data_IF_394534641916
#
_entry.id   IF_394534641916
#
_cell.length_a   1.000
_cell.length_b   1.000
_cell.length_c   1.000
_cell.angle_alpha   90.00
_cell.angle_beta   90.00
_cell.angle_gamma   90.00
#
_symmetry.space_group_name_H-M   'P 1'
#
loop_
_entity.id
_entity.type
_entity.pdbx_description
1 polymer ?
#
# COMPACT_ATOMS: atom_id res chain seq x y z
N UNK A 1 13.53 -6.79 -5.25
CA UNK A 1 12.90 -7.41 -3.64
C UNK A 1 12.57 -8.24 -3.54
N UNK A 2 13.09 -9.32 -2.49
CA UNK A 2 12.79 -10.30 -2.02
C UNK A 2 12.21 -10.22 -0.97
N UNK A 3 10.93 -10.96 -0.35
CA UNK A 3 10.05 -10.71 0.70
C UNK A 3 9.87 -12.36 1.27
N UNK A 4 10.46 -12.41 2.80
CA UNK A 4 10.04 -13.23 3.43
C UNK A 4 7.92 -12.65 3.90
N UNK A 5 7.46 -13.81 4.09
CA UNK A 5 6.09 -13.29 4.79
C UNK A 5 6.12 -14.85 5.51
N UNK A 6 5.10 -13.54 6.73
CA UNK A 6 4.65 -14.63 7.90
C UNK A 6 2.61 -14.04 8.20
N UNK A 7 2.33 -15.19 8.46
CA UNK A 7 0.35 -14.70 8.89
C UNK A 7 0.88 -14.12 10.24
N UNK A 8 -0.18 -13.61 10.82
CA UNK A 8 -0.86 -12.73 12.05
C UNK A 8 -1.44 -13.99 12.63
N UNK A 9 -2.17 -15.24 12.28
CA UNK A 9 -2.93 -15.80 12.47
C UNK A 9 -4.33 -15.17 12.46
N UNK A 10 -5.25 -16.00 13.69
CA UNK A 10 -6.46 -15.45 13.65
C UNK A 10 -6.69 -15.33 15.51
N UNK A 11 -7.64 -14.65 15.73
CA UNK A 11 -8.32 -14.53 17.50
C UNK A 11 -9.02 -15.49 17.90
N UNK A 12 -9.21 -16.22 19.24
CA UNK A 12 -9.58 -17.05 19.23
C UNK A 12 -10.60 -17.51 18.81
N UNK A 13 -11.42 -18.65 17.77
CA UNK A 13 -12.86 -18.63 17.39
C UNK A 13 -12.63 -17.52 16.25
N UNK A 14 -12.15 -16.96 15.84
CA UNK A 14 -12.20 -15.99 14.28
C UNK A 14 -11.86 -16.88 13.41
N UNK A 15 -12.30 -16.61 11.63
CA UNK A 15 -11.88 -16.73 10.78
C UNK A 15 -11.18 -16.08 10.15
N UNK A 16 -10.72 -14.83 10.36
CA UNK A 16 -10.01 -13.97 9.49
C UNK A 16 -9.13 -12.71 10.54
N UNK A 17 -8.08 -12.51 9.60
CA UNK A 17 -7.46 -10.74 10.59
C UNK A 17 -7.12 -10.05 9.04
N UNK A 18 -7.08 -9.19 9.19
CA UNK A 18 -5.97 -8.07 8.05
C UNK A 18 -5.46 -7.02 8.99
N UNK A 19 -4.04 -6.62 8.57
CA UNK A 19 -3.34 -6.17 9.02
C UNK A 19 -3.43 -4.63 8.43
N UNK A 20 -3.68 -3.34 8.99
CA UNK A 20 -4.31 -2.38 8.24
C UNK A 20 -3.04 -1.35 8.36
N UNK A 21 -2.25 -1.09 9.11
CA UNK A 21 -1.14 -0.50 9.31
C UNK A 21 0.17 -1.11 10.15
N UNK A 22 1.78 -0.58 9.75
CA UNK A 22 2.59 -1.28 10.65
C UNK A 22 3.55 -0.11 10.71
N UNK A 23 4.37 0.19 12.05
CA UNK A 23 4.86 1.00 12.18
C UNK A 23 6.63 0.93 12.04
N UNK A 24 7.59 1.34 12.25
CA UNK A 24 9.04 1.17 12.10
C UNK A 24 9.37 0.33 12.88
N UNK A 25 8.84 -0.19 14.29
CA UNK A 25 9.60 -1.24 15.19
C UNK A 25 8.90 -2.33 14.76
N UNK A 26 7.81 -2.38 13.52
CA UNK A 26 7.56 -3.81 12.94
C UNK A 26 6.67 -4.58 13.77
N UNK A 27 5.53 -3.76 14.68
CA UNK A 27 4.06 -3.22 14.99
C UNK A 27 3.25 -2.83 14.01
N UNK A 28 1.98 -4.20 14.14
CA UNK A 28 0.89 -4.36 13.14
C UNK A 28 -0.29 -3.92 13.74
N UNK A 29 -0.92 -2.70 13.29
CA UNK A 29 -2.16 -3.03 13.87
C UNK A 29 -3.47 -3.64 12.65
N UNK A 30 -4.62 -3.75 13.03
CA UNK A 30 -5.88 -3.99 12.02
C UNK A 30 -6.92 -4.62 13.00
N UNK A 31 -7.59 -5.64 12.38
CA UNK A 31 -8.64 -6.05 12.72
C UNK A 31 -8.65 -7.44 12.89
N UNK A 32 -9.87 -8.28 13.67
CA UNK A 32 -9.91 -9.33 13.44
C UNK A 32 -11.49 -9.78 13.80
N UNK A 33 -11.99 -10.97 13.46
CA UNK A 33 -13.30 -11.46 14.11
C UNK A 33 -13.30 -12.60 15.22
N UNK A 34 -13.94 -12.95 15.88
CA UNK A 34 -14.22 -13.17 16.89
C UNK A 34 -15.63 -14.07 16.94
N UNK A 35 -15.28 -15.36 17.42
CA UNK A 35 -16.36 -16.35 17.05
C UNK A 35 -17.90 -16.09 16.70
N UNK A 36 -18.40 -15.06 17.51
CA UNK A 36 -19.69 -14.57 17.61
C UNK A 36 -19.78 -13.54 16.04
N UNK A 37 -18.74 -13.45 15.55
CA UNK A 37 -18.74 -12.68 13.97
C UNK A 37 -18.70 -11.12 14.46
N UNK A 38 -18.16 -10.31 15.35
CA UNK A 38 -17.93 -9.43 15.54
C UNK A 38 -16.60 -8.79 15.61
N UNK A 39 -16.10 -7.92 14.72
CA UNK A 39 -14.70 -7.40 14.82
C UNK A 39 -14.45 -6.62 15.82
N UNK A 40 -13.42 -6.97 16.33
CA UNK A 40 -12.17 -6.50 17.30
C UNK A 40 -11.12 -5.79 16.60
N UNK A 41 -10.23 -4.28 16.89
CA UNK A 41 -8.87 -3.92 16.54
C UNK A 41 -8.28 -4.89 17.45
N UNK A 42 -7.04 -5.32 16.39
CA UNK A 42 -5.75 -5.85 17.05
C UNK A 42 -4.42 -5.24 16.60
N UNK A 43 -4.04 -5.49 17.60
CA UNK A 43 -2.49 -5.23 17.68
C UNK A 43 -1.47 -6.34 17.65
N UNK A 44 -0.85 -6.44 16.78
CA UNK A 44 0.59 -7.55 16.65
C UNK A 44 1.61 -7.21 16.79
N UNK A 45 2.58 -8.14 17.58
CA UNK A 45 3.88 -8.01 17.41
C UNK A 45 4.38 -9.64 17.30
N UNK A 46 5.65 -10.03 16.30
CA UNK A 46 6.38 -11.27 16.24
C UNK A 46 6.96 -11.80 17.63
N UNK A 47 7.28 -10.97 18.86
CA UNK A 47 7.24 -11.37 19.99
C UNK A 47 6.20 -12.12 20.76
N UNK A 48 5.33 -11.04 20.63
CA UNK A 48 3.61 -10.67 21.66
C UNK A 48 2.83 -12.02 20.74
N UNK A 49 2.79 -11.82 19.23
CA UNK A 49 1.65 -12.61 18.55
C UNK A 49 0.55 -11.49 18.81
N UNK A 50 -0.93 -12.04 18.15
CA UNK A 50 -2.00 -11.44 18.00
C UNK A 50 -3.00 -10.70 19.72
N UNK A 51 -2.70 -9.76 19.96
CA UNK A 51 -3.64 -9.12 20.87
C UNK A 51 -4.82 -8.47 20.64
N UNK A 52 -5.94 -8.76 21.16
CA UNK A 52 -7.81 -8.14 21.00
C UNK A 52 -7.62 -6.66 22.06
N UNK A 53 -7.45 -5.58 20.98
CA UNK A 53 -7.83 -4.54 22.19
C UNK A 53 -9.12 -4.12 22.54
N UNK A 54 -10.02 -4.75 22.17
CA UNK A 54 -11.58 -4.50 23.26
C UNK A 54 -12.15 -3.59 22.04
N UNK A 55 -13.05 -3.23 23.03
CA UNK A 55 -13.89 -1.70 21.99
C UNK A 55 -14.24 -0.68 22.91
N UNK A 56 -15.03 0.37 22.49
CA UNK A 56 -15.40 0.94 23.55
C UNK A 56 -16.49 0.97 24.83
N UNK A 57 -16.74 -0.56 24.55
CA UNK A 57 -18.25 -0.93 25.08
C UNK A 57 -19.56 -1.22 24.34
N UNK A 58 -19.18 -0.87 23.23
CA UNK A 58 -19.77 -1.78 21.70
C UNK A 58 -19.03 -3.11 21.21
N UNK A 59 -19.88 -3.47 20.56
CA UNK A 59 -19.47 -4.86 19.69
C UNK A 59 -18.34 -5.07 18.32
N UNK A 60 -18.06 -3.83 18.18
CA UNK A 60 -16.70 -3.46 17.21
C UNK A 60 -16.12 -2.62 17.36
N UNK A 61 -14.75 -3.09 16.49
CA UNK A 61 -13.70 -1.57 17.02
C UNK A 61 -12.75 -2.37 15.56
N UNK A 62 -12.34 -1.41 14.72
CA UNK A 62 -11.16 -1.72 13.94
C UNK A 62 -9.76 -0.76 14.12
N UNK A 63 -8.49 -1.02 14.26
CA UNK A 63 -7.62 -0.31 13.96
C UNK A 63 -6.62 0.55 12.78
N UNK A 64 -6.69 1.73 12.76
CA UNK A 64 -6.80 2.38 11.19
C UNK A 64 -5.04 2.46 10.98
N UNK A 65 -4.40 3.09 12.05
CA UNK A 65 -3.23 3.44 11.88
C UNK A 65 -2.48 3.36 13.44
N UNK A 66 -1.34 3.79 13.33
CA UNK A 66 -0.42 3.43 14.44
C UNK A 66 1.35 4.30 14.34
N UNK A 67 1.52 4.74 15.74
CA UNK A 67 2.97 5.81 15.20
C UNK A 67 4.03 4.77 16.03
N UNK A 68 5.40 5.38 16.10
CA UNK A 68 6.61 4.34 16.22
C UNK A 68 6.57 5.14 18.31
N UNK A 69 5.74 4.82 18.38
CA UNK A 69 5.39 5.31 20.30
C UNK A 69 4.32 3.68 20.53
N UNK A 70 3.76 3.03 19.72
CA UNK A 70 3.32 2.23 19.81
C UNK A 70 1.36 2.61 20.12
N UNK A 71 1.53 3.62 19.64
CA UNK A 71 -0.22 4.66 19.69
C UNK A 71 -0.71 3.87 18.49
N UNK A 72 -2.06 3.61 18.92
CA UNK A 72 -2.66 3.32 17.79
C UNK A 72 -4.23 3.85 17.84
N UNK A 73 -4.76 4.25 17.20
CA UNK A 73 -5.94 4.92 16.37
C UNK A 73 -7.06 4.12 15.86
N UNK A 74 -8.00 4.58 15.82
CA UNK A 74 -9.03 3.98 14.89
C UNK A 74 -10.72 4.26 15.17
N UNK A 75 -11.44 3.56 14.85
CA UNK A 75 -13.30 3.81 15.31
C UNK A 75 -13.56 2.27 15.91
N UNK A 76 -14.07 2.48 17.48
CA UNK A 76 -14.83 1.67 17.78
C UNK A 76 -16.28 2.16 18.18
N UNK A 77 -17.25 1.01 18.39
CA UNK A 77 -18.69 1.29 18.97
C UNK A 77 -18.94 1.42 20.35
N UNK A 78 -19.36 2.09 20.46
CA UNK A 78 -19.56 2.64 22.14
C UNK A 78 -20.66 2.01 22.85
N UNK A 79 -21.02 2.13 24.18
CA UNK A 79 -22.35 1.23 24.73
C UNK A 79 -23.87 1.67 23.77
N UNK A 80 -23.66 2.51 23.10
CA UNK A 80 -24.76 3.61 22.51
C UNK A 80 -25.11 3.18 21.14
N UNK A 81 -23.89 1.83 20.64
CA UNK A 81 -24.17 1.71 19.15
C UNK A 81 -23.43 2.91 18.45
N UNK A 82 -22.92 3.87 18.98
CA UNK A 82 -22.05 4.72 17.96
C UNK A 82 -20.66 4.93 17.73
N UNK A 83 -20.39 4.99 16.76
CA UNK A 83 -18.68 4.50 16.19
C UNK A 83 -18.05 5.64 16.79
N UNK A 84 -16.64 5.94 17.25
CA UNK A 84 -15.97 6.76 18.12
C UNK A 84 -15.28 6.70 17.55
N UNK A 85 -14.22 7.63 16.95
CA UNK A 85 -12.66 7.54 17.45
C UNK A 85 -12.15 7.29 18.37
N UNK A 86 -11.28 6.59 18.57
CA UNK A 86 -10.41 6.09 19.40
C UNK A 86 -8.82 6.50 19.76
N UNK A 87 -8.18 6.30 20.64
CA UNK A 87 -6.31 6.10 20.99
C UNK A 87 -6.64 5.10 21.53
N UNK A 88 -5.86 4.03 21.55
CA UNK A 88 -4.97 3.17 22.41
C UNK A 88 -3.57 2.89 22.67
N UNK A 89 -2.97 2.58 23.77
CA UNK A 89 -1.91 2.44 24.20
C UNK A 89 -1.58 1.38 24.99
N UNK A 90 -0.01 0.55 25.09
CA UNK A 90 -0.11 -0.58 25.67
C UNK A 90 -0.93 -0.34 27.49
N UNK A 91 0.00 1.02 28.03
CA UNK A 91 -0.63 1.32 29.40
C UNK A 91 -1.74 2.51 29.50
N UNK A 92 -2.40 2.67 28.31
CA UNK A 92 -3.90 3.17 28.91
C UNK A 92 -5.05 2.12 28.47
N UNK A 93 -4.95 1.57 27.52
CA UNK A 93 -6.06 1.02 26.98
C UNK A 93 -6.80 1.42 26.12
N UNK A 94 -7.84 1.20 25.19
CA UNK A 94 -8.80 1.87 24.71
C UNK A 94 -9.23 2.95 25.04
N UNK A 95 -9.45 4.51 24.68
CA UNK A 95 -10.01 5.39 25.19
C UNK A 95 -10.45 6.21 23.87
N UNK A 96 -11.32 6.65 23.56
CA UNK A 96 -12.16 7.68 23.17
C UNK A 96 -11.51 9.25 22.90
N UNK A 97 -11.25 9.59 21.66
CA UNK A 97 -10.90 10.41 21.40
C UNK A 97 -11.94 11.71 21.65
N UNK A 98 -11.72 13.01 21.50
CA UNK A 98 -12.41 14.01 22.10
C UNK A 98 -12.98 14.41 20.78
N UNK A 99 -14.84 14.17 20.74
CA UNK A 99 -15.84 14.18 19.91
C UNK A 99 -16.05 15.96 19.53
N UNK A 100 -16.18 16.73 18.49
CA UNK A 100 -16.37 17.67 17.80
C UNK A 100 -18.29 18.10 17.72
N UNK A 101 -18.90 16.31 17.99
CA UNK A 101 -19.85 16.96 17.58
C UNK A 101 -20.58 15.39 17.77
N UNK A 102 -21.96 14.90 17.71
CA UNK A 102 -22.64 13.70 18.51
C UNK A 102 -22.39 13.02 17.86
N UNK A 103 -21.94 12.39 16.14
CA UNK A 103 -22.32 11.40 15.42
C UNK A 103 -21.27 11.01 14.84
N UNK A 104 -21.08 9.76 14.11
CA UNK A 104 -20.10 8.98 13.77
C UNK A 104 -19.04 9.93 13.51
N UNK A 105 -17.27 9.26 14.39
CA UNK A 105 -16.24 9.99 14.16
C UNK A 105 -15.31 8.74 14.16
N UNK A 106 -14.54 8.88 13.40
CA UNK A 106 -13.03 7.46 12.83
C UNK A 106 -11.95 9.07 12.66
N UNK A 107 -10.76 7.88 13.60
CA UNK A 107 -9.80 8.06 13.16
C UNK A 107 -9.00 6.96 11.96
N UNK A 108 -8.03 8.15 10.79
CA UNK A 108 -7.57 7.06 9.67
C UNK A 108 -6.03 7.07 9.65
N UNK A 109 -5.70 8.20 10.59
CA UNK A 109 -4.28 8.63 10.42
C UNK A 109 -3.70 8.88 11.30
N UNK A 110 -2.25 8.81 12.11
CA UNK A 110 -1.32 9.45 13.25
C UNK A 110 -0.17 9.83 13.12
N UNK A 111 0.36 10.64 13.18
CA UNK A 111 2.04 10.85 13.02
C UNK A 111 2.55 10.99 14.32
N UNK A 112 4.02 10.64 14.00
CA UNK A 112 4.89 10.50 15.73
C UNK A 112 4.77 11.34 16.41
N UNK A 113 4.05 13.19 16.17
CA UNK A 113 3.81 13.93 17.03
C UNK A 113 2.50 13.91 17.61
N UNK A 114 1.62 12.37 17.83
CA UNK A 114 0.84 12.05 18.31
C UNK A 114 -0.61 13.01 17.45
N UNK A 115 -0.58 13.65 16.48
CA UNK A 115 -1.26 14.13 15.99
C UNK A 115 -2.24 13.19 14.61
N UNK A 116 -3.77 13.34 14.90
CA UNK A 116 -4.56 12.21 13.99
C UNK A 116 -5.59 12.64 13.41
N UNK A 117 -5.32 12.73 12.63
CA UNK A 117 -6.30 12.94 11.57
C UNK A 117 -7.31 11.92 11.65
N UNK A 118 -8.98 12.71 10.56
CA UNK A 118 -9.88 11.51 10.27
C UNK A 118 -11.05 12.37 9.63
N UNK A 119 -12.11 11.92 10.13
CA UNK A 119 -13.35 12.24 10.20
C UNK A 119 -14.43 12.63 11.22
N UNK A 120 -14.71 13.71 11.76
CA UNK A 120 -15.96 14.00 12.89
C UNK A 120 -16.76 14.74 11.90
N UNK A 121 -17.75 14.39 12.94
CA UNK A 121 -19.62 14.62 12.55
C UNK A 121 -19.95 15.81 13.11
N UNK A 122 -20.19 16.64 12.41
CA UNK A 122 -20.87 18.19 12.63
C UNK A 122 -22.06 18.12 11.99
N UNK A 123 -22.79 18.30 12.75
CA UNK A 123 -24.84 17.58 12.84
C UNK A 123 -24.90 16.40 12.16
N UNK A 124 -25.22 16.59 10.83
CA UNK A 124 -25.59 15.56 9.57
C UNK A 124 -24.24 15.68 8.20
N UNK A 125 -23.65 16.29 8.71
CA UNK A 125 -22.53 16.14 7.69
C UNK A 125 -21.27 15.65 8.44
N UNK A 126 -20.31 15.05 7.69
CA UNK A 126 -18.71 14.94 8.01
C UNK A 126 -17.64 16.01 7.64
N UNK A 127 -17.13 16.64 8.76
CA UNK A 127 -15.93 17.18 8.46
C UNK A 127 -14.77 16.53 8.15
N UNK A 128 -13.41 16.81 7.60
CA UNK A 128 -11.94 16.76 8.08
C UNK A 128 -11.89 16.96 9.24
N UNK A 129 -11.31 16.19 10.26
CA UNK A 129 -11.07 16.63 11.86
C UNK A 129 -8.96 16.24 12.07
N UNK A 130 -9.03 17.28 13.08
CA UNK A 130 -7.32 16.93 13.45
C UNK A 130 -7.70 16.95 14.86
N UNK A 131 -7.14 16.01 15.53
CA UNK A 131 -6.81 16.04 17.16
C UNK A 131 -5.22 16.60 17.66
N UNK A 132 -5.44 17.31 18.18
CA UNK A 132 -3.93 17.28 18.97
C UNK A 132 -3.87 16.84 19.80
N UNK A 133 -2.51 16.22 20.28
CA UNK A 133 -2.67 15.67 21.82
C UNK A 133 -3.60 16.30 22.24
N UNK A 134 -4.27 16.17 23.22
CA UNK A 134 -4.95 16.72 24.76
C UNK A 134 -5.19 17.82 24.28
N UNK A 135 -6.09 17.88 22.98
CA UNK A 135 -6.97 18.71 22.84
C UNK A 135 -8.10 17.82 21.59
N UNK A 136 -9.18 19.13 21.85
CA UNK A 136 -10.28 18.63 21.14
C UNK A 136 -10.09 18.43 19.91
N UNK A 137 -10.75 18.15 19.12
CA UNK A 137 -10.92 18.07 17.44
C UNK A 137 -10.83 19.54 17.17
N UNK A 138 -10.33 19.33 16.07
CA UNK A 138 -10.22 21.29 15.03
C UNK A 138 -10.64 20.73 13.49
N UNK A 139 -12.14 21.04 13.46
CA UNK A 139 -12.73 20.95 12.19
C UNK A 139 -11.71 21.41 11.18
N UNK A 140 -11.70 20.51 10.54
CA UNK A 140 -10.78 20.94 9.06
C UNK A 140 -11.51 22.01 8.15
N UNK A 141 -12.89 21.77 8.39
CA UNK A 141 -14.00 21.90 6.80
C UNK A 141 -13.70 21.26 5.78
N UNK A 142 -14.63 21.75 4.54
CA UNK A 142 -15.37 20.79 3.60
C UNK A 142 -14.43 21.06 2.53
N UNK A 143 -13.66 22.63 2.16
CA UNK A 143 -13.17 22.59 0.88
C UNK A 143 -14.27 23.04 0.05
N UNK A 144 -15.70 23.82 0.45
CA UNK A 144 -16.73 23.68 -0.19
C UNK A 144 -17.86 22.82 -0.80
N UNK A 145 -17.57 21.80 -0.45
CA UNK A 145 -18.53 20.63 -0.64
C UNK A 145 -19.35 20.76 0.76
N UNK A 146 -19.97 19.27 0.75
CA UNK A 146 -20.74 18.82 1.99
C UNK A 146 -19.80 17.87 2.72
N UNK A 147 -19.15 17.16 2.47
CA UNK A 147 -18.27 16.53 3.34
C UNK A 147 -16.73 16.50 2.84
N UNK A 148 -16.12 16.01 3.79
CA UNK A 148 -14.61 15.85 3.54
C UNK A 148 -14.30 14.86 4.39
N UNK A 149 -12.83 14.35 4.21
CA UNK A 149 -12.17 13.58 5.38
C UNK A 149 -10.51 13.47 4.88
N UNK A 150 -9.75 13.88 6.43
CA UNK A 150 -8.77 13.38 5.96
C UNK A 150 -8.08 12.16 6.77
N UNK A 151 -7.30 11.69 5.42
CA UNK A 151 -6.87 10.35 5.11
C UNK A 151 -5.52 10.09 5.77
N UNK A 152 -4.72 11.02 5.52
CA UNK A 152 -3.20 10.94 5.86
C UNK A 152 -2.57 11.92 6.17
N UNK A 153 -1.48 11.75 7.46
CA UNK A 153 -0.81 12.60 7.85
C UNK A 153 1.18 12.69 8.19
N UNK A 154 1.71 13.17 7.32
CA UNK A 154 3.00 13.03 8.07
C UNK A 154 3.48 13.62 8.70
N UNK A 155 4.89 13.48 9.55
CA UNK A 155 5.41 14.16 10.34
C UNK A 155 6.04 15.16 10.57
N UNK A 156 5.60 16.18 9.57
CA UNK A 156 5.92 17.38 9.09
C UNK A 156 4.56 18.01 9.35
N UNK A 157 3.32 17.34 10.14
CA UNK A 157 2.38 17.48 9.75
C UNK A 157 1.35 18.01 8.63
N UNK A 158 2.12 17.83 7.04
CA UNK A 158 1.12 17.73 6.30
C UNK A 158 0.18 16.03 6.10
N UNK A 159 -0.51 16.83 5.41
CA UNK A 159 -1.99 16.12 5.72
C UNK A 159 -2.39 16.13 4.32
N UNK A 160 -3.47 14.67 3.68
CA UNK A 160 -4.31 14.76 2.53
C UNK A 160 -5.47 14.12 2.81
N UNK A 161 -6.26 14.20 1.76
CA UNK A 161 -8.06 13.83 1.95
C UNK A 161 -8.46 14.18 0.68
N UNK A 162 -9.64 13.84 1.24
CA UNK A 162 -10.96 14.29 -0.33
C UNK A 162 -12.60 14.83 0.35
N UNK A 163 -12.57 16.00 -0.55
CA UNK A 163 -13.70 16.58 -0.17
C UNK A 163 -14.71 16.29 -1.60
N UNK A 164 -16.20 16.08 -1.26
CA UNK A 164 -17.31 15.94 -1.95
C UNK A 164 -17.42 17.13 -2.81
N UNK A 165 -17.56 16.99 -4.21
CA UNK A 165 -17.94 18.55 -5.17
C UNK A 165 -19.24 19.05 -4.55
N UNK A 166 -20.45 18.02 -4.48
CA UNK A 166 -21.72 18.80 -4.49
C UNK A 166 -22.04 17.45 -3.37
N UNK A 167 -23.65 18.01 -2.90
CA UNK A 167 -24.73 16.93 -2.61
C UNK A 167 -25.41 16.10 -3.51
N UNK A 168 -25.24 15.99 -5.02
CA UNK A 168 -25.66 15.76 -5.46
C UNK A 168 -24.89 14.34 -6.55
N UNK A 169 -23.95 14.50 -6.12
CA UNK A 169 -22.89 13.37 -6.97
C UNK A 169 -21.61 13.27 -5.81
N UNK A 170 -22.11 11.86 -5.48
CA UNK A 170 -21.23 11.71 -4.43
C UNK A 170 -19.91 10.90 -4.67
N UNK A 171 -19.54 10.67 -6.00
CA UNK A 171 -18.51 10.21 -7.05
C UNK A 171 -17.76 10.84 -7.41
N UNK A 172 -18.25 12.64 -7.19
CA UNK A 172 -17.02 13.74 -7.97
C UNK A 172 -16.46 14.02 -6.22
N UNK A 173 -14.99 13.52 -5.94
CA UNK A 173 -14.04 14.32 -4.79
C UNK A 173 -13.13 15.14 -5.48
N UNK A 174 -12.47 16.28 -4.36
CA UNK A 174 -11.14 17.11 -4.77
C UNK A 174 -10.37 16.45 -3.56
N UNK A 175 -9.74 15.69 -4.26
CA UNK A 175 -8.33 15.54 -3.43
C UNK A 175 -7.64 16.64 -2.83
N UNK A 176 -7.05 16.62 -1.91
CA UNK A 176 -6.13 18.07 -0.94
C UNK A 176 -4.95 17.32 -0.67
N UNK A 177 -4.05 18.56 -0.35
CA UNK A 177 -3.36 18.55 0.51
C UNK A 177 -3.20 20.05 1.82
N UNK A 178 -3.51 20.19 2.94
CA UNK A 178 -3.28 20.78 3.90
C UNK A 178 -2.53 20.30 5.32
N UNK A 179 -1.93 22.02 5.63
CA UNK A 179 -1.34 22.37 6.81
C UNK A 179 -2.15 22.89 7.95
N UNK A 180 -1.84 22.68 9.07
CA UNK A 180 -2.60 23.80 10.29
C UNK A 180 -2.43 24.95 10.06
N UNK A 181 -3.77 25.64 10.05
CA UNK A 181 -3.43 27.00 9.84
C UNK A 181 -3.48 27.14 8.06
N UNK A 182 -3.15 26.96 7.25
CA UNK A 182 -3.36 26.66 5.91
C UNK A 182 -4.60 26.57 5.20
N UNK A 183 -4.95 26.78 4.08
CA UNK A 183 -6.28 26.66 3.19
C UNK A 183 -5.69 25.16 2.59
N UNK A 184 -6.47 24.56 2.21
CA UNK A 184 -5.92 23.00 1.50
C UNK A 184 -6.04 23.56 0.23
N UNK A 185 -4.95 23.01 -0.58
CA UNK A 185 -4.45 23.00 -2.17
C UNK A 185 -5.08 21.66 -2.35
N UNK A 186 -6.00 22.24 -3.91
CA UNK A 186 -6.05 20.90 -4.45
C UNK A 186 -5.04 20.71 -5.21
N UNK A 187 -4.80 19.12 -5.30
CA UNK A 187 -3.93 17.61 -6.05
C UNK A 187 -4.09 18.18 -7.32
N UNK A 188 -5.61 17.91 -7.86
CA UNK A 188 -5.43 18.22 -9.14
C UNK A 188 -6.42 17.01 -9.69
N UNK A 189 -6.86 16.77 -11.01
CA UNK A 189 -7.13 15.48 -11.74
C UNK A 189 -6.18 15.00 -13.03
N UNK A 190 -6.78 13.69 -12.69
CA UNK A 190 -5.55 12.89 -13.86
C UNK A 190 -5.94 12.39 -15.01
N UNK A 191 -5.72 13.25 -15.88
CA UNK A 191 -6.39 13.66 -17.58
C UNK A 191 -7.69 14.01 -17.14
N UNK A 192 -8.31 14.65 -16.56
CA UNK A 192 -9.47 15.31 -16.01
C UNK A 192 -10.86 14.12 -15.40
N UNK A 193 -9.88 13.23 -14.89
CA UNK A 193 -10.62 12.25 -13.79
C UNK A 193 -10.62 12.26 -12.28
N UNK A 194 -11.61 12.14 -11.54
CA UNK A 194 -11.59 12.99 -10.25
C UNK A 194 -10.81 11.94 -9.89
N UNK A 195 -10.44 12.23 -8.79
CA UNK A 195 -8.88 11.69 -7.19
C UNK A 195 -9.43 11.63 -6.43
N UNK A 196 -9.00 10.69 -5.53
CA UNK A 196 -8.62 10.44 -4.12
C UNK A 196 -7.33 10.51 -3.62
N UNK A 197 -6.93 11.10 -2.93
CA UNK A 197 -6.07 10.84 -1.71
C UNK A 197 -6.21 9.92 -0.78
N UNK A 198 -5.20 8.93 -0.67
CA UNK A 198 -5.09 7.66 -0.09
C UNK A 198 -4.20 8.08 1.55
N UNK A 199 -3.09 8.44 1.09
CA UNK A 199 -1.41 8.57 1.37
C UNK A 199 -0.65 9.41 1.61
N UNK A 200 0.28 9.85 2.36
CA UNK A 200 1.52 10.85 1.98
C UNK A 200 2.59 10.60 2.92
N UNK A 201 3.62 10.96 2.26
CA UNK A 201 5.32 10.74 2.91
C UNK A 201 5.69 11.77 3.60
N UNK A 202 6.39 11.94 4.28
CA UNK A 202 7.26 12.89 4.93
C UNK A 202 7.40 13.70 4.04
N UNK A 203 8.44 13.74 2.35
CA UNK A 203 8.72 14.60 1.46
C UNK A 203 7.39 14.90 0.82
N UNK A 204 5.86 14.63 1.06
CA UNK A 204 4.76 15.33 0.59
C UNK A 204 4.43 14.33 -1.28
N UNK A 205 5.24 13.42 -0.97
CA UNK A 205 4.67 12.84 -1.91
C UNK A 205 3.06 11.80 -1.75
N UNK A 206 2.35 12.21 -2.56
CA UNK A 206 0.53 11.81 -2.40
C UNK A 206 0.50 10.70 -3.10
N UNK A 207 -0.16 9.35 -2.79
CA UNK A 207 -0.80 8.63 -3.22
C UNK A 207 -1.96 8.23 -3.54
N UNK A 208 -2.76 7.71 -4.55
CA UNK A 208 -4.16 7.64 -4.47
C UNK A 208 -4.88 6.91 -5.62
N UNK A 209 -6.12 7.04 -5.81
CA UNK A 209 -7.25 6.93 -6.63
C UNK A 209 -7.17 7.66 -7.87
N UNK A 210 -7.59 7.16 -9.24
CA UNK A 210 -8.75 8.51 -10.29
C UNK A 210 -9.37 6.86 -10.36
N UNK A 211 -11.07 7.78 -10.78
CA UNK A 211 -11.86 7.01 -10.87
C UNK A 211 -12.37 7.35 -12.64
N UNK A 212 -12.75 6.85 -13.61
CA UNK A 212 -12.74 6.22 -14.88
C UNK A 212 -14.00 6.71 -14.71
N UNK A 213 -14.89 7.93 -15.55
CA UNK A 213 -16.54 8.07 -15.43
C UNK A 213 -17.33 6.73 -16.41
N UNK A 214 -18.14 6.61 -15.77
CA UNK A 214 -19.40 5.75 -15.88
C UNK A 214 -18.73 4.24 -16.69
N UNK A 215 -17.69 3.88 -15.45
CA UNK A 215 -17.18 2.76 -15.22
C UNK A 215 -16.87 2.69 -13.93
N UNK A 216 -16.92 1.15 -13.67
CA UNK A 216 -16.15 0.72 -12.09
C UNK A 216 -14.62 0.86 -12.10
N UNK A 217 -13.92 1.04 -13.44
CA UNK A 217 -12.77 1.02 -13.45
C UNK A 217 -12.22 2.26 -13.25
N UNK A 218 -10.49 2.18 -12.36
CA UNK A 218 -9.63 2.89 -11.88
C UNK A 218 -8.11 3.22 -11.84
N UNK A 219 -7.47 4.19 -11.88
CA UNK A 219 -6.12 4.10 -11.89
C UNK A 219 -5.47 4.87 -10.67
N UNK A 220 -4.19 4.10 -10.35
CA UNK A 220 -3.65 4.67 -9.25
C UNK A 220 -2.89 6.06 -10.02
N UNK A 221 -2.26 6.84 -8.67
CA UNK A 221 -1.33 7.89 -8.91
C UNK A 221 -0.67 7.96 -7.85
N UNK A 222 0.48 8.31 -8.32
CA UNK A 222 1.44 9.24 -7.25
C UNK A 222 2.04 10.48 -7.94
N UNK A 223 1.61 12.14 -6.78
CA UNK A 223 1.96 12.98 -6.80
C UNK A 223 3.01 13.67 -5.75
N UNK A 224 3.60 14.72 -6.82
CA UNK A 224 4.04 15.69 -5.83
C UNK A 224 4.28 17.02 -6.23
N UNK A 225 4.32 17.95 -5.48
CA UNK A 225 4.15 19.24 -5.69
C UNK A 225 5.00 19.78 -7.39
N UNK A 226 6.11 19.17 -7.07
CA UNK A 226 7.13 19.57 -8.74
C UNK A 226 7.40 19.05 -9.53
N UNK A 227 6.29 17.71 -9.55
CA UNK A 227 6.04 16.80 -10.54
C UNK A 227 4.74 16.85 -11.43
N UNK A 228 3.50 17.04 -10.34
CA UNK A 228 2.15 17.10 -10.73
C UNK A 228 1.76 15.69 -10.43
N UNK A 229 0.58 15.46 -10.76
CA UNK A 229 0.23 14.01 -10.73
C UNK A 229 0.70 12.75 -12.04
N UNK A 230 0.70 11.72 -11.49
CA UNK A 230 1.70 10.76 -12.47
C UNK A 230 0.71 9.38 -12.09
N UNK A 231 0.42 8.88 -13.38
CA UNK A 231 -0.11 7.58 -13.59
C UNK A 231 0.36 6.32 -13.65
N UNK A 232 0.24 5.19 -12.27
CA UNK A 232 1.29 4.92 -12.08
C UNK A 232 1.14 3.23 -13.26
N UNK A 233 -0.39 3.12 -13.42
CA UNK A 233 -0.93 1.89 -14.15
C UNK A 233 -1.43 1.10 -13.64
N UNK A 234 -1.36 -0.43 -13.74
CA UNK A 234 -2.78 -1.56 -13.35
C UNK A 234 -1.85 -2.56 -13.70
N UNK A 235 -2.04 -3.95 -13.06
CA UNK A 235 -1.68 -5.22 -13.22
C UNK A 235 -1.88 -5.52 -14.94
N UNK A 236 -2.09 -5.01 -15.59
CA UNK A 236 -3.36 -5.14 -16.58
C UNK A 236 -4.35 -5.12 -16.78
N UNK A 237 -5.11 -5.50 -15.42
CA UNK A 237 -7.07 -5.09 -15.29
C UNK A 237 -7.29 -3.33 -15.13
N UNK A 238 -8.22 -3.39 -15.19
CA UNK A 238 -8.86 -2.38 -14.79
C UNK A 238 -8.97 -1.50 -13.63
N UNK A 239 -8.58 -2.26 -12.58
CA UNK A 239 -8.50 -1.90 -11.10
C UNK A 239 -7.11 -1.61 -10.33
N UNK A 240 -7.01 -0.56 -9.86
CA UNK A 240 -5.80 -0.10 -9.18
C UNK A 240 -5.90 0.89 -8.28
N UNK A 241 -5.80 0.73 -6.83
CA UNK A 241 -5.69 1.86 -5.57
C UNK A 241 -4.73 1.61 -4.75
N UNK A 242 -3.54 2.74 -4.87
CA UNK A 242 -2.01 2.70 -3.82
C UNK A 242 -2.68 3.15 -2.45
N UNK A 243 -2.59 2.34 -1.64
CA UNK A 243 -3.28 2.60 -0.28
C UNK A 243 -2.31 3.51 0.62
N UNK A 244 -0.99 3.42 0.48
CA UNK A 244 0.28 4.09 1.45
C UNK A 244 1.61 4.21 0.73
N UNK A 245 2.48 4.78 1.03
CA UNK A 245 3.80 5.18 0.76
C UNK A 245 4.69 5.43 1.90
N UNK A 246 5.72 4.78 1.64
CA UNK A 246 7.20 5.21 2.25
C UNK A 246 7.70 6.55 2.29
N UNK A 247 8.99 6.58 2.89
CA UNK A 247 9.64 8.02 2.97
C UNK A 247 10.78 7.59 1.79
N UNK A 248 10.67 6.45 1.35
CA UNK A 248 11.77 6.04 -0.16
C UNK A 248 10.76 6.45 -1.35
N UNK A 249 9.71 6.95 -1.05
CA UNK A 249 8.70 7.13 -2.51
C UNK A 249 8.39 5.40 -2.90
N UNK A 250 8.47 4.50 -2.55
CA UNK A 250 7.48 3.06 -2.54
C UNK A 250 6.18 3.03 -2.23
N UNK A 251 5.37 2.57 -3.19
CA UNK A 251 4.25 2.47 -2.57
C UNK A 251 3.41 1.26 -2.59
N UNK A 252 2.29 1.05 -2.08
CA UNK A 252 1.61 -0.41 -2.34
C UNK A 252 0.40 -0.30 -1.77
N UNK A 253 -0.10 -0.98 -2.27
CA UNK A 253 -1.69 -1.29 -2.83
C UNK A 253 -2.15 -2.46 -3.41
N UNK A 254 -3.48 -2.59 -4.50
CA UNK A 254 -3.94 -3.82 -5.07
C UNK A 254 -4.70 -3.46 -6.03
N UNK A 255 -4.20 -4.29 -7.23
CA UNK A 255 -4.48 -3.73 -8.86
C UNK A 255 -5.19 -5.45 -9.33
N UNK A 256 -5.63 -5.23 -10.36
CA UNK A 256 -6.60 -6.25 -10.48
C UNK A 256 -5.48 -6.70 -11.97
N UNK A 257 -5.34 -7.88 -12.05
CA UNK A 257 -4.48 -8.21 -13.47
C UNK A 257 -5.27 -8.23 -14.56
N UNK A 258 -5.01 -8.41 -15.75
CA UNK A 258 -5.72 -8.55 -16.95
C UNK A 258 -6.55 -10.05 -16.97
N UNK A 259 -6.24 -11.05 -16.18
CA UNK A 259 -7.62 -11.97 -15.59
C UNK A 259 -8.92 -11.80 -14.86
N UNK A 260 -8.81 -10.72 -14.38
CA UNK A 260 -9.93 -10.15 -13.46
C UNK A 260 -9.52 -10.18 -11.96
N UNK A 261 -7.82 -11.17 -11.86
CA UNK A 261 -7.69 -11.43 -10.27
C UNK A 261 -7.35 -9.97 -9.62
N UNK A 262 -7.47 -9.69 -8.35
CA UNK A 262 -7.51 -8.88 -7.54
C UNK A 262 -5.77 -9.26 -6.88
N UNK A 263 -4.78 -8.27 -6.94
CA UNK A 263 -3.25 -8.62 -6.46
C UNK A 263 -2.79 -7.45 -5.88
N UNK A 264 -2.48 -8.01 -4.35
CA UNK A 264 -1.24 -7.03 -4.02
C UNK A 264 -0.19 -6.42 -4.50
N UNK A 265 -0.62 -5.29 -5.01
CA UNK A 265 0.82 -4.33 -5.69
C UNK A 265 2.21 -3.74 -5.04
N UNK A 266 2.94 -3.38 -5.53
CA UNK A 266 4.06 -2.44 -5.10
C UNK A 266 4.39 -1.64 -6.55
N UNK A 267 4.72 -0.20 -6.41
CA UNK A 267 5.01 0.41 -7.10
C UNK A 267 6.81 1.39 -6.50
N UNK A 268 7.72 1.28 -6.82
CA UNK A 268 8.86 1.60 -6.76
C UNK A 268 9.20 2.74 -7.78
N UNK A 269 8.80 3.60 -8.26
CA UNK A 269 9.12 4.68 -9.34
C UNK A 269 8.94 4.06 -10.65
N UNK A 270 9.15 2.77 -11.07
CA UNK A 270 9.13 1.72 -12.49
C UNK A 270 7.81 1.50 -12.58
N UNK A 271 7.48 0.39 -12.83
CA UNK A 271 5.90 -0.13 -12.91
C UNK A 271 5.70 -0.64 -12.17
N UNK A 272 4.05 -1.09 -11.79
CA UNK A 272 3.44 -1.31 -11.26
C UNK A 272 3.56 -3.62 -10.84
N UNK A 273 4.25 -3.80 -10.03
CA UNK A 273 4.60 -5.10 -9.74
C UNK A 273 3.50 -5.65 -8.62
N UNK A 274 3.24 -6.82 -9.00
CA UNK A 274 2.40 -8.25 -7.86
C UNK A 274 3.09 -8.72 -7.44
N UNK A 275 2.89 -8.41 -6.11
CA UNK A 275 3.69 -8.60 -4.45
C UNK A 275 3.88 -10.49 -4.34
N UNK A 276 3.15 -10.86 -5.11
CA UNK A 276 2.74 -12.80 -5.47
C UNK A 276 3.92 -13.21 -6.20
N UNK A 277 4.61 -12.81 -6.79
CA UNK A 277 6.13 -12.92 -7.62
C UNK A 277 6.95 -12.35 -6.97
N UNK A 278 6.64 -11.67 -5.75
CA UNK A 278 8.03 -11.10 -4.89
C UNK A 278 8.07 -12.04 -3.56
N UNK A 279 7.47 -13.18 -3.48
CA UNK A 279 7.48 -14.26 -2.07
C UNK A 279 8.82 -14.76 -2.76
N UNK A 280 9.41 -15.17 -1.56
CA UNK A 280 10.49 -16.35 -1.50
C UNK A 280 10.15 -17.62 -1.20
N UNK A 281 9.25 -18.12 -0.68
CA UNK A 281 8.12 -18.91 -0.83
C UNK A 281 6.60 -18.63 -1.13
N UNK A 282 6.55 -19.30 -2.09
CA UNK A 282 4.61 -18.43 -2.85
C UNK A 282 3.43 -19.66 -1.81
N UNK A 283 4.17 -21.02 -1.50
CA UNK A 283 3.63 -22.33 -1.37
C UNK A 283 2.45 -21.78 0.25
N UNK A 284 1.19 -22.10 -0.86
CA UNK A 284 0.14 -21.56 -0.16
C UNK A 284 -0.63 -20.32 0.13
N UNK A 285 0.05 -19.38 -0.52
CA UNK A 285 -0.25 -17.90 -0.30
C UNK A 285 -0.87 -17.31 -1.50
N UNK A 286 -1.64 -16.90 -1.24
CA UNK A 286 -2.27 -15.37 -2.64
C UNK A 286 -2.72 -14.24 -1.74
N UNK A 287 -2.30 -13.09 -2.14
CA UNK A 287 -1.95 -11.80 -1.43
C UNK A 287 -3.03 -10.69 -2.43
N UNK A 288 -4.08 -10.45 -2.04
CA UNK A 288 -4.75 -9.91 -2.50
C UNK A 288 -4.69 -7.85 -2.22
N UNK A 289 -4.23 -7.72 -0.90
CA UNK A 289 -4.34 -6.22 -0.53
C UNK A 289 -2.98 -6.28 0.36
N UNK A 290 -2.26 -5.13 -0.47
CA UNK A 290 -1.63 -4.68 0.48
C UNK A 290 -1.72 -2.93 1.12
N UNK A 291 -2.12 -2.89 2.73
CA UNK A 291 -2.10 -1.58 3.07
C UNK A 291 -1.49 -0.60 3.59
N UNK A 292 -0.13 -1.02 3.93
CA UNK A 292 0.57 -0.52 4.39
C UNK A 292 2.03 -1.07 4.39
N UNK A 293 2.95 0.33 4.18
CA UNK A 293 4.51 0.12 4.19
C UNK A 293 5.36 0.71 4.64
N UNK A 294 6.34 0.25 5.60
CA UNK A 294 6.98 0.90 6.50
C UNK A 294 8.44 1.41 5.78
N UNK A 295 9.36 2.80 6.43
CA UNK A 295 10.55 2.82 5.94
C UNK A 295 11.35 1.83 6.15
N UNK A 296 11.81 0.74 6.76
CA UNK A 296 12.38 -0.51 6.53
C UNK A 296 11.89 -1.24 5.23
N UNK A 297 10.62 -1.20 4.71
CA UNK A 297 10.19 -1.61 3.41
C UNK A 297 9.33 -2.88 4.10
N UNK A 298 8.87 -3.00 5.22
CA UNK A 298 7.77 -3.84 5.79
C UNK A 298 6.40 -4.05 5.14
N UNK A 299 5.55 -4.77 4.37
CA UNK A 299 4.56 -4.47 3.74
C UNK A 299 3.60 -5.23 4.79
N UNK A 300 2.25 -4.64 5.08
CA UNK A 300 1.60 -5.42 5.55
C UNK A 300 -0.13 -5.46 5.00
N UNK A 301 -0.87 -6.36 5.06
CA UNK A 301 -2.24 -6.31 4.29
C UNK A 301 -2.89 -7.49 4.41
N UNK A 302 -3.63 -8.11 3.33
CA UNK A 302 -4.52 -9.59 3.47
C UNK A 302 -4.21 -10.35 2.07
N UNK A 303 -4.61 -11.47 2.83
CA UNK A 303 -4.26 -12.24 1.88
C UNK A 303 -4.86 -13.86 2.32
N UNK A 304 -4.95 -15.00 1.45
CA UNK A 304 -5.21 -16.26 1.73
C UNK A 304 -3.30 -16.83 1.96
N UNK A 305 -3.94 -17.77 3.00
CA UNK A 305 -3.10 -19.09 3.04
C UNK A 305 -3.62 -20.17 3.53
N UNK A 306 -3.68 -20.75 2.48
CA UNK A 306 -3.78 -22.36 2.49
C UNK A 306 -5.85 -22.48 2.17
N UNK A 307 -6.43 -21.17 1.37
CA UNK A 307 -7.22 -20.81 1.62
C UNK A 307 -7.94 -20.48 3.06
N UNK A 308 -7.48 -20.35 3.99
CA UNK A 308 -8.03 -19.11 5.26
C UNK A 308 -7.59 -17.90 5.12
N UNK A 309 -8.13 -17.38 5.33
CA UNK A 309 -8.05 -15.31 5.10
C UNK A 309 -7.56 -15.27 5.88
N UNK A 310 -6.22 -14.54 6.40
CA UNK A 310 -5.25 -14.43 7.19
C UNK A 310 -4.44 -12.71 6.67
N UNK A 311 -3.97 -12.21 7.89
CA UNK A 311 -3.18 -10.92 7.35
C UNK A 311 -1.84 -11.38 7.45
N UNK A 312 -1.18 -10.84 6.72
CA UNK A 312 0.24 -11.14 6.56
C UNK A 312 1.15 -9.90 6.80
N UNK A 313 2.62 -10.58 7.28
CA UNK A 313 3.53 -9.29 7.17
C UNK A 313 4.69 -10.08 5.96
N UNK A 314 4.82 -9.12 5.12
CA UNK A 314 6.17 -9.19 4.24
C UNK A 314 7.16 -8.24 4.69
N UNK A 315 8.31 -8.97 4.76
CA UNK A 315 9.60 -9.05 5.75
C UNK A 315 10.65 -8.60 4.45
N UNK A 316 11.53 -7.46 3.36
CA UNK A 316 12.47 -8.16 3.21
C UNK A 316 13.80 -8.90 3.15
N UNK A 317 13.88 -9.46 2.39
CA UNK A 317 15.06 -10.47 2.22
C UNK A 317 16.38 -9.70 2.30
N UNK A 318 17.09 -9.55 3.38
CA UNK A 318 18.62 -9.08 3.79
C UNK A 318 19.00 -9.15 2.21
N UNK A 319 19.48 -8.34 1.46
CA UNK A 319 20.34 -8.31 0.06
C UNK A 319 22.12 -9.24 0.64
N UNK A 320 21.74 -10.47 0.44
CA UNK A 320 22.84 -11.02 0.68
C UNK A 320 23.05 -12.72 -0.38
N UNK A 321 24.20 -13.10 -0.86
CA UNK A 321 24.38 -14.15 -1.72
C UNK A 321 24.12 -13.88 -3.18
N UNK A 322 24.39 -12.80 -4.10
CA UNK A 322 23.69 -13.60 -5.49
C UNK A 322 21.77 -13.89 -5.99
N UNK A 323 21.66 -13.99 -4.59
CA UNK A 323 19.57 -14.33 -5.10
C UNK A 323 19.00 -13.20 -5.53
N UNK A 324 19.95 -11.37 -5.60
CA UNK A 324 19.85 -10.43 -5.87
C UNK A 324 19.62 -10.55 -7.06
N UNK A 325 20.21 -10.72 -7.95
CA UNK A 325 20.30 -11.09 -9.56
C UNK A 325 19.30 -11.21 -10.16
N UNK A 326 19.50 -13.02 -9.48
CA UNK A 326 18.30 -13.77 -9.90
C UNK A 326 16.82 -13.42 -9.51
N UNK A 327 16.24 -12.33 -8.31
CA UNK A 327 14.97 -11.70 -8.03
C UNK A 327 14.73 -10.71 -9.22
N UNK A 328 16.05 -10.09 -9.32
CA UNK A 328 15.66 -8.78 -10.48
C UNK A 328 15.60 -9.15 -11.70
N UNK A 329 16.50 -10.09 -12.55
CA UNK A 329 16.38 -10.81 -13.61
C UNK A 329 15.16 -11.37 -13.93
N UNK A 330 14.35 -12.05 -13.10
CA UNK A 330 12.79 -12.47 -12.71
C UNK A 330 11.80 -11.60 -13.46
N UNK A 331 12.06 -10.53 -12.27
CA UNK A 331 11.57 -9.03 -12.76
C UNK A 331 11.07 -8.73 -13.89
N UNK A 332 12.34 -8.54 -14.36
CA UNK A 332 12.78 -8.00 -15.85
C UNK A 332 12.35 -8.88 -17.09
N UNK A 333 11.89 -10.19 -16.56
CA UNK A 333 11.79 -11.33 -17.14
C UNK A 333 10.14 -11.36 -17.76
N UNK A 334 9.42 -11.59 -15.98
CA UNK A 334 8.13 -11.27 -16.30
C UNK A 334 7.28 -9.78 -16.70
N UNK A 335 8.10 -9.14 -17.30
CA UNK A 335 7.69 -7.53 -17.67
C UNK A 335 7.99 -7.64 -19.13
N UNK A 336 8.38 -9.22 -19.58
CA UNK A 336 8.51 -8.84 -21.22
C UNK A 336 6.81 -9.33 -21.77
N UNK A 337 6.72 -8.01 -22.33
CA UNK A 337 5.72 -7.88 -22.92
C UNK A 337 6.05 -7.83 -24.42
N UNK A 338 5.56 -9.30 -25.26
CA UNK A 338 5.63 -8.63 -26.72
C UNK A 338 5.04 -8.37 -27.41
N UNK A 339 4.85 -6.94 -28.20
CA UNK A 339 4.47 -6.09 -28.96
C UNK A 339 4.26 -7.17 -30.15
N UNK A 340 3.18 -6.87 -31.42
CA UNK A 340 2.92 -7.79 -32.45
C UNK A 340 3.66 -7.46 -33.86
N UNK A 341 5.03 -6.10 -33.23
CA UNK A 341 6.09 -5.81 -33.82
C UNK A 341 7.54 -6.37 -33.77
N UNK A 342 7.56 -7.40 -33.52
CA UNK A 342 8.43 -8.56 -33.03
C UNK A 342 9.59 -8.06 -31.95
N UNK A 343 9.82 -7.24 -31.35
CA UNK A 343 10.73 -6.95 -30.23
C UNK A 343 10.08 -7.08 -28.90
N UNK A 344 11.29 -7.33 -28.21
CA UNK A 344 10.57 -7.55 -26.25
C UNK A 344 11.62 -6.54 -25.70
N UNK A 345 11.16 -5.64 -24.94
CA UNK A 345 11.49 -3.94 -24.42
C UNK A 345 12.06 -4.46 -22.49
N UNK A 346 13.33 -5.01 -22.69
CA UNK A 346 14.12 -5.42 -21.28
C UNK A 346 14.59 -3.72 -21.11
N UNK A 347 13.83 -3.07 -20.04
CA UNK A 347 14.36 -1.92 -19.18
C UNK A 347 14.57 -1.01 -20.56
N UNK A 348 13.76 -0.59 -21.41
CA UNK A 348 13.53 0.05 -22.28
C UNK A 348 14.15 0.58 -23.94
N UNK A 349 15.03 -0.59 -24.05
CA UNK A 349 14.97 -0.81 -25.13
C UNK A 349 14.64 -1.92 -25.98
N UNK A 350 14.66 -1.79 -27.25
CA UNK A 350 13.79 -3.10 -27.50
C UNK A 350 15.21 -4.08 -28.00
N UNK A 351 14.58 -5.19 -27.87
CA UNK A 351 15.47 -6.15 -28.00
C UNK A 351 14.40 -7.16 -29.44
N UNK A 352 15.10 -7.49 -30.64
CA UNK A 352 14.57 -8.19 -31.62
C UNK A 352 14.32 -9.65 -31.37
N UNK A 353 12.91 -10.22 -31.42
CA UNK A 353 12.27 -11.17 -31.62
C UNK A 353 12.00 -11.71 -32.83
N UNK A 354 12.46 -13.14 -32.99
CA UNK A 354 12.25 -13.89 -34.65
C UNK A 354 10.66 -14.09 -34.60
N UNK A 355 9.53 -13.77 -33.19
CA UNK A 355 8.08 -14.46 -33.77
C UNK A 355 7.35 -13.54 -32.98
N UNK A 356 6.46 -12.39 -33.54
CA UNK A 356 5.49 -11.61 -32.96
C UNK A 356 4.46 -12.00 -32.23
N UNK A 357 4.86 -12.94 -30.97
CA UNK A 357 3.49 -13.73 -29.95
C UNK A 357 3.45 -12.20 -29.10
N UNK A 358 2.19 -12.04 -28.58
CA UNK A 358 2.44 -11.39 -27.41
C UNK A 358 2.51 -11.83 -26.03
N UNK A 359 3.08 -13.58 -25.87
CA UNK A 359 4.03 -13.94 -24.92
C UNK A 359 4.73 -15.09 -25.14
N UNK A 360 6.12 -13.83 -25.64
CA UNK A 360 7.51 -14.85 -26.53
C UNK A 360 7.92 -15.81 -25.98
N UNK A 361 7.96 -15.34 -24.31
CA UNK A 361 8.80 -16.01 -23.23
C UNK A 361 8.57 -17.37 -23.16
N UNK A 362 7.44 -18.38 -23.01
CA UNK A 362 7.66 -19.59 -23.09
C UNK A 362 7.99 -20.45 -24.27
N UNK A 363 8.07 -19.87 -25.79
CA UNK A 363 8.21 -20.14 -26.69
C UNK A 363 10.49 -19.91 -27.13
N UNK A 364 10.78 -19.03 -26.34
CA UNK A 364 11.90 -18.31 -26.78
C UNK A 364 13.04 -19.68 -26.55
N UNK A 365 14.01 -19.70 -27.77
CA UNK A 365 14.91 -20.85 -27.06
C UNK A 365 16.10 -20.05 -25.72
N UNK A 366 16.42 -21.01 -25.36
CA UNK A 366 17.50 -20.77 -23.86
C UNK A 366 18.46 -19.78 -24.47
N UNK A 367 18.98 -19.79 -26.00
CA UNK A 367 19.91 -18.75 -25.97
C UNK A 367 19.37 -17.09 -26.50
N UNK A 368 18.09 -17.23 -26.40
CA UNK A 368 17.33 -16.05 -26.52
C UNK A 368 17.15 -15.54 -25.72
N UNK A 369 16.64 -16.26 -24.21
CA UNK A 369 16.29 -15.83 -23.18
C UNK A 369 17.99 -15.13 -22.31
N UNK A 370 18.86 -15.73 -22.52
CA UNK A 370 20.37 -15.48 -22.56
C UNK A 370 20.67 -14.30 -22.94
N UNK A 371 20.17 -13.80 -23.90
CA UNK A 371 21.13 -12.90 -24.66
C UNK A 371 20.05 -11.45 -24.08
N UNK A 372 18.61 -11.95 -23.83
CA UNK A 372 17.61 -10.72 -23.14
C UNK A 372 18.39 -10.42 -22.24
N UNK A 373 18.12 -11.68 -21.30
CA UNK A 373 18.80 -11.20 -19.78
C UNK A 373 19.83 -11.04 -19.45
N UNK A 374 21.12 -10.55 -20.38
CA UNK A 374 22.30 -10.25 -20.93
C UNK A 374 22.30 -9.16 -20.52
N UNK A 375 21.23 -8.26 -21.51
CA UNK A 375 21.31 -6.62 -22.39
C UNK A 375 20.42 -6.39 -20.97
N UNK A 376 19.49 -6.93 -20.75
CA UNK A 376 18.90 -6.26 -19.23
C UNK A 376 20.23 -5.87 -18.07
N UNK A 377 20.91 -7.37 -18.09
CA UNK A 377 21.48 -6.55 -16.65
C UNK A 377 23.05 -5.22 -17.03
N UNK A 378 23.21 -5.10 -18.64
CA UNK A 378 23.84 -4.64 -18.63
C UNK A 378 23.58 -3.04 -18.73
N UNK A 379 22.43 -2.87 -18.98
CA UNK A 379 21.53 -1.21 -18.67
C UNK A 379 21.61 -1.41 -17.19
N UNK A 380 20.75 -2.20 -16.28
CA UNK A 380 21.09 -1.99 -15.05
C UNK A 380 22.39 -1.74 -14.33
N UNK A 381 23.53 -2.55 -14.57
CA UNK A 381 24.62 -2.01 -14.71
C UNK A 381 24.92 -0.70 -14.51
N UNK A 382 24.56 -0.19 -16.10
CA UNK A 382 24.66 1.21 -16.28
C UNK A 382 23.80 2.47 -15.55
N UNK A 383 23.00 1.92 -14.49
CA UNK A 383 22.02 3.01 -13.55
C UNK A 383 22.36 2.59 -12.04
N UNK A 384 22.81 1.31 -12.11
CA UNK A 384 23.16 1.05 -10.28
C UNK A 384 24.16 1.63 -9.67
N UNK A 385 23.85 3.49 -8.86
CA UNK A 385 24.94 4.54 -8.32
C UNK A 385 25.33 2.97 -7.10
N UNK A 386 24.96 2.18 -6.65
CA UNK A 386 25.77 1.42 -5.12
C UNK A 386 26.85 0.79 -6.12
N UNK A 387 28.13 1.20 -5.78
CA UNK A 387 28.96 0.24 -6.52
C UNK A 387 29.44 -1.20 -5.84
N UNK A 388 29.02 -1.35 -5.01
CA UNK A 388 29.36 -2.95 -4.32
C UNK A 388 28.55 -4.27 -5.17
N UNK A 389 27.10 -3.46 -5.55
CA UNK A 389 25.81 -4.36 -6.17
C UNK A 389 26.49 -4.31 -7.49
N UNK A 390 26.80 -3.17 -8.43
CA UNK A 390 27.43 -2.86 -9.77
C UNK A 390 28.88 -4.07 -9.64
N UNK A 391 29.05 -4.33 -9.03
CA UNK A 391 30.78 -4.81 -8.69
C UNK A 391 30.76 -6.03 -8.93
N UNK A 392 29.53 -6.75 -8.16
CA UNK A 392 28.79 -8.08 -8.22
C UNK A 392 28.04 -8.47 -9.18
N UNK A 393 26.95 -7.70 -9.86
CA UNK A 393 26.73 -7.73 -11.00
C UNK A 393 27.52 -8.03 -12.39
N UNK A 394 28.47 -7.09 -12.09
CA UNK A 394 30.05 -7.62 -13.43
C UNK A 394 30.61 -8.97 -13.03
N UNK A 395 30.88 -9.56 -11.90
CA UNK A 395 31.06 -10.75 -11.46
C UNK A 395 29.98 -11.72 -11.78
N UNK A 396 29.27 -11.85 -11.93
CA UNK A 396 27.95 -13.11 -12.05
C UNK A 396 27.98 -12.70 -13.57
N UNK A 397 27.93 -11.79 -14.12
CA UNK A 397 28.29 -11.85 -15.76
C UNK A 397 29.20 -12.65 -16.17
N UNK A 398 30.45 -12.76 -15.46
CA UNK A 398 31.56 -12.91 -16.39
C UNK A 398 31.89 -15.06 -15.68
N UNK A 399 31.18 -14.95 -14.36
CA UNK A 399 30.84 -16.89 -14.51
C UNK A 399 30.17 -17.30 -14.87
N UNK A 400 28.94 -16.89 -15.73
CA UNK A 400 28.15 -17.48 -16.81
C UNK A 400 26.86 -17.31 -16.06
N UNK A 401 25.86 -16.28 -17.02
CA UNK A 401 24.35 -16.68 -16.36
C UNK A 401 23.90 -17.98 -16.64
N UNK A 402 24.37 -18.96 -17.29
CA UNK A 402 24.06 -20.51 -17.33
C UNK A 402 23.29 -20.95 -15.80
N UNK A 403 24.12 -20.94 -15.09
CA UNK A 403 23.69 -21.77 -13.52
C UNK A 403 22.73 -20.83 -12.65
N UNK A 404 22.33 -19.44 -13.22
CA UNK A 404 21.06 -18.44 -13.02
C UNK A 404 20.03 -19.24 -13.32
N UNK A 405 20.32 -19.31 -14.55
CA UNK A 405 19.62 -20.08 -16.01
C UNK A 405 18.75 -21.53 -15.51
N UNK A 406 19.35 -21.86 -14.89
CA UNK A 406 19.40 -23.33 -14.60
C UNK A 406 18.53 -23.55 -13.56
N UNK A 407 19.10 -22.48 -12.10
CA UNK A 407 17.97 -22.39 -11.33
C UNK A 407 16.42 -21.38 -11.51
N UNK A 408 16.24 -21.01 -12.57
CA UNK A 408 15.24 -20.71 -12.83
C UNK A 408 14.34 -22.44 -13.29
N UNK A 409 14.97 -22.82 -13.96
CA UNK A 409 13.99 -24.36 -14.40
C UNK A 409 13.15 -25.18 -13.75
N UNK A 410 13.64 -24.67 -12.28
CA UNK A 410 13.49 -26.21 -10.84
C UNK A 410 12.16 -25.70 -10.40
N UNK A 411 11.69 -24.54 -10.60
CA UNK A 411 9.68 -24.05 -9.75
C UNK A 411 9.23 -24.29 -11.26
#
# INVERSE_FOLDING_TARGET
MLYNIRSFGQLPGGTFTWGSAINNNGEVVGFSDLADGSNHATFWTEAGGLLDLGTLGGTESVGSALNDKSEVVGWSMDAQGVYRAFVWSPGTGMTQLPAPGSSMDRAWDINNAGQVVGSAGVGFLKHAALWQPGANALDLGTLGGPHSEATGINNTGGMTGWSQRTFSNPELSNPFVCKVGQPPAPIGTLNNLPTEARAISDDNHVVGIAYLPFTAATRAFIWHISTGIQDVGTLGGTWCDLSSINNKGIAVGFSDTATGQTRACMYDGGIISDLNTMLENHAGWSLHDAYDINDRGQIVGAGYYRGVSTGFLLTPVPLSNGREIIASVRRILSGVVGDNSGYVWPFGSPFPVRDPSPNPWPELSLATKELIALQAIKEMTANIQNESLRTELIRLTQQGIYEVLQQIKVE
#
